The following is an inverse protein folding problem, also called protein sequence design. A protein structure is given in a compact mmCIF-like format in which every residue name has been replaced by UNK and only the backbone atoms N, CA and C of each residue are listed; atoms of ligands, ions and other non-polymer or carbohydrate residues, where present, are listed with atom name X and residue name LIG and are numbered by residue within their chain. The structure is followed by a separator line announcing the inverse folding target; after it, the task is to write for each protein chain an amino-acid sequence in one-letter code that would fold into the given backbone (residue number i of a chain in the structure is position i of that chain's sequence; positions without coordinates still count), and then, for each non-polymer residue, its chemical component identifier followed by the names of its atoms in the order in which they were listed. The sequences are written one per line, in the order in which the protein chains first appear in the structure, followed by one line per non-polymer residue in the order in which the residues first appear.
data_IF_648157519200
#
_entry.id   IF_648157519200
#
_cell.length_a   1.000
_cell.length_b   1.000
_cell.length_c   1.000
_cell.angle_alpha   90.00
_cell.angle_beta   90.00
_cell.angle_gamma   90.00
#
_symmetry.space_group_name_H-M   'P 1'
#
loop_
_entity.id
_entity.type
_entity.pdbx_description
1 polymer ?
#
# COMPACT_ATOMS: atom_id res chain seq x y z
N UNK A 1 -37.70 -39.16 -14.64
CA UNK A 1 -38.20 -38.06 -15.67
C UNK A 1 -37.00 -37.85 -16.39
N UNK A 2 -37.66 -37.53 -17.60
CA UNK A 2 -36.51 -36.88 -18.96
C UNK A 2 -36.62 -35.55 -18.43
N UNK A 3 -35.29 -35.29 -19.24
CA UNK A 3 -34.70 -33.74 -19.23
C UNK A 3 -35.24 -33.29 -20.59
N UNK A 4 -35.64 -31.82 -20.22
CA UNK A 4 -36.34 -30.71 -21.58
C UNK A 4 -35.17 -30.45 -22.46
N UNK A 5 -35.37 -31.37 -24.12
CA UNK A 5 -33.86 -30.82 -24.88
C UNK A 5 -33.88 -29.25 -24.84
N UNK A 6 -35.22 -28.00 -24.44
CA UNK A 6 -34.91 -27.00 -24.96
C UNK A 6 -34.21 -25.95 -23.96
N UNK A 7 -33.55 -26.86 -22.43
CA UNK A 7 -33.06 -26.43 -21.40
C UNK A 7 -31.32 -26.68 -21.48
N UNK A 8 -30.55 -25.35 -21.82
CA UNK A 8 -28.96 -25.53 -21.84
C UNK A 8 -28.61 -25.95 -20.55
N UNK A 9 -27.81 -27.28 -20.45
CA UNK A 9 -26.95 -27.50 -19.48
C UNK A 9 -26.01 -26.59 -18.50
N UNK A 10 -26.27 -26.07 -17.85
CA UNK A 10 -26.15 -25.20 -17.16
C UNK A 10 -24.39 -25.78 -16.99
N UNK A 11 -23.22 -24.64 -17.38
CA UNK A 11 -22.26 -24.65 -17.68
C UNK A 11 -21.20 -23.91 -16.36
N UNK A 12 -20.75 -24.50 -15.40
CA UNK A 12 -20.06 -24.06 -14.28
C UNK A 12 -19.03 -22.75 -15.01
N UNK A 13 -18.92 -21.81 -14.81
CA UNK A 13 -17.59 -21.08 -15.09
C UNK A 13 -16.56 -21.13 -14.18
N UNK A 14 -16.53 -21.76 -13.25
CA UNK A 14 -15.16 -22.17 -12.16
C UNK A 14 -15.80 -23.63 -12.09
N UNK A 15 -14.29 -24.13 -11.97
CA UNK A 15 -13.61 -25.72 -12.19
C UNK A 15 -12.68 -25.72 -10.82
N UNK A 16 -12.34 -26.87 -10.16
CA UNK A 16 -11.41 -27.12 -9.23
C UNK A 16 -10.34 -26.41 -9.99
N UNK A 17 -10.11 -27.07 -11.21
CA UNK A 17 -8.43 -26.73 -11.72
C UNK A 17 -8.68 -24.65 -12.14
N UNK A 18 -9.98 -24.08 -11.85
CA UNK A 18 -9.02 -22.53 -12.17
C UNK A 18 -8.46 -22.41 -11.24
N UNK A 19 -8.24 -22.56 -9.63
CA UNK A 19 -7.22 -21.89 -8.96
C UNK A 19 -5.46 -22.36 -9.56
N UNK A 20 -5.22 -23.69 -9.60
CA UNK A 20 -4.58 -24.31 -10.64
C UNK A 20 -3.70 -22.94 -12.01
N UNK A 21 -4.57 -22.65 -13.02
CA UNK A 21 -4.42 -21.90 -13.68
C UNK A 21 -3.77 -20.25 -13.08
N UNK A 22 -4.58 -19.72 -12.16
CA UNK A 22 -4.15 -18.56 -11.22
C UNK A 22 -2.93 -18.59 -10.97
N UNK A 23 -2.60 -20.07 -9.96
CA UNK A 23 -1.13 -20.07 -9.32
C UNK A 23 -0.10 -20.41 -10.69
N UNK A 24 -0.06 -20.92 -11.57
CA UNK A 24 0.33 -20.76 -12.68
C UNK A 24 0.98 -19.32 -13.64
N UNK A 25 -0.06 -18.64 -13.85
CA UNK A 25 -0.05 -17.13 -13.91
C UNK A 25 0.58 -15.82 -12.99
N UNK A 26 0.66 -16.58 -11.71
CA UNK A 26 1.05 -15.81 -10.84
C UNK A 26 2.33 -16.39 -10.98
N UNK A 27 3.13 -17.80 -11.29
CA UNK A 27 4.54 -18.04 -10.95
C UNK A 27 4.90 -17.31 -12.46
N UNK A 28 4.32 -17.33 -13.98
CA UNK A 28 4.77 -16.80 -14.46
C UNK A 28 5.12 -15.05 -14.77
N UNK A 29 4.07 -14.57 -14.28
CA UNK A 29 4.39 -13.14 -13.67
C UNK A 29 5.47 -12.94 -13.06
N UNK A 30 5.81 -13.92 -11.87
CA UNK A 30 6.91 -13.81 -10.54
C UNK A 30 8.44 -13.91 -11.34
N UNK A 31 8.46 -14.94 -12.15
CA UNK A 31 9.05 -15.02 -13.16
C UNK A 31 9.64 -14.22 -14.21
N UNK A 32 8.60 -13.74 -14.87
CA UNK A 32 8.81 -12.05 -15.20
C UNK A 32 9.65 -11.31 -14.75
N UNK A 33 9.52 -11.18 -13.41
CA UNK A 33 9.79 -10.11 -12.61
C UNK A 33 11.35 -10.48 -12.44
N UNK A 34 11.54 -11.64 -11.83
CA UNK A 34 13.11 -12.24 -11.42
C UNK A 34 13.84 -12.72 -12.48
N UNK A 35 13.34 -12.45 -13.56
CA UNK A 35 14.72 -12.75 -14.61
C UNK A 35 15.14 -11.12 -15.51
N UNK A 36 14.59 -10.02 -14.22
CA UNK A 36 15.20 -8.83 -15.02
C UNK A 36 14.69 -7.99 -16.04
N UNK A 37 13.62 -8.82 -17.19
CA UNK A 37 13.17 -8.84 -17.93
C UNK A 37 12.91 -7.18 -18.43
N UNK A 38 12.36 -6.19 -17.09
CA UNK A 38 11.91 -5.25 -17.04
C UNK A 38 13.33 -4.29 -16.92
N UNK A 39 14.43 -4.63 -16.98
CA UNK A 39 15.86 -3.69 -16.74
C UNK A 39 16.01 -2.86 -18.20
N UNK A 40 16.01 -1.94 -18.40
CA UNK A 40 16.55 -1.31 -19.44
C UNK A 40 18.04 -2.06 -19.80
N UNK A 41 18.14 -2.22 -21.43
CA UNK A 41 19.25 -2.99 -21.62
C UNK A 41 20.61 -2.19 -21.70
N UNK A 42 20.16 -0.29 -21.44
CA UNK A 42 21.38 0.64 -20.99
C UNK A 42 21.96 0.30 -19.71
N UNK A 43 21.31 -0.31 -19.06
CA UNK A 43 21.97 -0.66 -17.22
C UNK A 43 22.64 -2.00 -17.64
N UNK A 44 21.29 -2.83 -17.68
CA UNK A 44 21.86 -4.22 -17.99
C UNK A 44 23.17 -4.59 -18.44
N UNK A 45 23.67 -4.06 -19.03
CA UNK A 45 25.19 -4.77 -19.05
C UNK A 45 26.23 -4.63 -18.52
N UNK A 46 26.01 -3.75 -17.28
CA UNK A 46 27.08 -3.85 -16.09
C UNK A 46 27.15 -4.91 -14.80
N UNK A 47 27.79 -6.10 -15.41
CA UNK A 47 27.89 -6.80 -14.71
C UNK A 47 28.29 -6.86 -13.06
N UNK A 48 26.99 -7.20 -12.40
CA UNK A 48 27.48 -7.86 -11.08
C UNK A 48 28.41 -6.82 -10.13
N UNK A 49 28.84 -6.42 -9.45
CA UNK A 49 29.84 -6.18 -8.50
C UNK A 49 28.89 -5.80 -6.84
N UNK A 50 28.12 -6.64 -6.28
CA UNK A 50 27.76 -6.11 -4.87
C UNK A 50 28.75 -6.00 -3.55
N UNK A 51 29.32 -5.00 -3.96
CA UNK A 51 29.78 -4.25 -2.34
C UNK A 51 28.95 -2.74 -1.90
N UNK A 52 28.36 -2.31 -2.12
CA UNK A 52 27.79 -1.43 -1.18
C UNK A 52 28.29 -0.49 0.13
N UNK A 53 29.48 -0.44 0.22
CA UNK A 53 30.32 0.57 1.27
C UNK A 53 29.90 1.75 0.82
N UNK A 54 29.01 2.70 1.30
CA UNK A 54 28.84 4.26 1.17
C UNK A 54 29.75 5.05 2.22
N UNK A 55 31.04 5.06 1.47
CA UNK A 55 31.40 6.74 1.89
C UNK A 55 31.05 7.76 0.74
N UNK A 56 30.13 8.74 1.78
CA UNK A 56 29.30 9.85 1.25
C UNK A 56 30.85 10.95 1.37
N UNK A 57 31.87 10.29 -0.08
CA UNK A 57 32.78 11.62 -0.18
C UNK A 57 31.56 12.54 -1.51
N UNK A 58 32.06 13.82 -1.29
CA UNK A 58 31.25 14.86 -1.56
C UNK A 58 32.42 15.34 -2.89
N UNK A 59 32.56 14.83 -4.11
CA UNK A 59 33.28 15.25 -5.23
C UNK A 59 32.83 16.64 -5.78
N UNK A 60 31.94 17.19 -5.15
CA UNK A 60 31.73 18.71 -5.79
C UNK A 60 31.84 19.76 -5.01
N UNK A 61 32.20 19.31 -3.48
CA UNK A 61 32.62 20.18 -2.24
C UNK A 61 33.97 20.49 -2.64
N UNK A 62 34.86 19.99 -3.43
CA UNK A 62 36.18 20.35 -3.60
C UNK A 62 36.30 21.35 -4.72
N UNK A 63 34.91 21.83 -5.38
CA UNK A 63 35.11 23.12 -6.49
C UNK A 63 34.21 24.41 -5.41
N UNK A 64 33.79 23.89 -4.68
CA UNK A 64 33.34 25.20 -3.49
C UNK A 64 34.88 25.40 -2.37
N UNK A 65 35.72 24.70 -2.19
CA UNK A 65 37.04 25.01 -1.74
C UNK A 65 37.67 25.49 -2.87
N UNK A 66 37.66 26.05 -4.05
CA UNK A 66 38.35 26.50 -5.16
C UNK A 66 37.66 28.13 -5.29
N UNK A 67 36.23 28.75 -4.90
CA UNK A 67 35.99 29.62 -4.63
C UNK A 67 35.36 30.28 -5.62
N UNK A 68 35.17 29.49 -6.68
CA UNK A 68 34.12 30.07 -8.37
C UNK A 68 32.66 29.80 -7.97
N UNK A 69 31.97 30.75 -7.81
CA UNK A 69 30.55 30.65 -7.84
C UNK A 69 30.02 30.60 -9.01
N UNK A 70 30.66 31.11 -9.99
CA UNK A 70 29.76 31.22 -11.03
C UNK A 70 29.83 29.31 -11.87
N UNK A 71 30.66 28.55 -10.98
CA UNK A 71 30.98 27.59 -11.81
C UNK A 71 30.01 26.78 -11.05
N UNK A 72 29.54 26.76 -9.62
CA UNK A 72 28.54 26.30 -8.82
C UNK A 72 26.75 26.41 -9.79
N UNK A 73 26.77 27.74 -10.46
CA UNK A 73 25.78 27.62 -10.91
C UNK A 73 25.84 26.60 -12.44
N UNK A 74 26.76 26.18 -12.85
CA UNK A 74 26.74 25.37 -13.80
C UNK A 74 26.67 24.08 -13.86
N UNK A 75 27.05 24.05 -12.38
CA UNK A 75 27.74 22.26 -12.11
C UNK A 75 26.46 21.66 -11.09
N UNK A 76 25.39 22.89 -10.78
CA UNK A 76 24.08 22.48 -9.82
C UNK A 76 23.43 21.15 -10.55
N UNK A 77 23.27 20.91 -11.47
CA UNK A 77 21.88 20.32 -12.61
C UNK A 77 23.06 18.70 -11.79
N UNK A 78 24.20 18.74 -12.18
CA UNK A 78 24.60 17.14 -11.42
C UNK A 78 24.44 16.73 -10.19
N UNK A 79 24.91 17.75 -9.36
CA UNK A 79 24.18 18.07 -7.66
C UNK A 79 22.89 17.50 -7.29
N UNK A 80 22.00 18.30 -8.46
CA UNK A 80 20.51 17.91 -7.84
C UNK A 80 20.16 16.83 -8.69
N UNK A 81 20.73 15.98 -9.75
CA UNK A 81 20.51 14.44 -10.15
C UNK A 81 20.76 13.54 -9.04
N UNK A 82 22.54 14.01 -7.96
CA UNK A 82 22.52 13.11 -6.94
C UNK A 82 21.43 13.16 -5.97
N UNK A 83 20.91 14.43 -5.75
CA UNK A 83 20.09 14.48 -4.69
C UNK A 83 18.54 14.04 -4.96
N UNK A 84 18.04 13.53 -6.18
CA UNK A 84 16.99 13.14 -6.98
C UNK A 84 17.01 11.61 -6.52
N UNK A 85 18.54 10.86 -6.80
CA UNK A 85 18.83 9.66 -6.32
C UNK A 85 19.41 9.49 -4.74
N UNK A 86 18.71 10.74 -4.31
CA UNK A 86 19.22 10.19 -2.44
C UNK A 86 17.61 9.52 -2.08
N UNK A 87 17.82 8.03 -1.69
CA UNK A 87 16.34 7.42 -1.65
C UNK A 87 16.91 7.31 -0.09
N UNK A 88 16.01 6.91 0.31
CA UNK A 88 15.83 5.59 1.75
C UNK A 88 16.31 3.84 1.22
N UNK A 89 17.26 3.29 0.99
CA UNK A 89 17.99 1.97 1.03
C UNK A 89 17.11 0.85 2.37
N UNK A 90 17.14 1.53 3.12
CA UNK A 90 16.47 0.83 4.89
C UNK A 90 15.19 1.03 4.60
N UNK A 91 14.38 2.00 4.43
CA UNK A 91 12.66 1.83 4.07
C UNK A 91 12.38 0.41 2.86
N UNK A 92 13.76 0.74 1.57
CA UNK A 92 13.30 -0.22 0.55
C UNK A 92 13.23 -1.62 0.93
N UNK A 93 14.25 -1.48 1.58
CA UNK A 93 14.36 -3.59 2.36
C UNK A 93 13.56 -3.52 3.38
N UNK A 94 13.22 -2.96 4.10
CA UNK A 94 12.18 -2.85 5.14
C UNK A 94 10.43 -3.37 4.27
N UNK A 95 10.30 -2.38 3.33
CA UNK A 95 9.06 -3.17 2.29
C UNK A 95 9.27 -4.19 1.82
N UNK A 96 10.51 -4.52 0.99
CA UNK A 96 10.84 -6.05 0.76
C UNK A 96 10.52 -7.26 1.58
N UNK A 97 11.25 -6.77 2.81
CA UNK A 97 10.85 -7.71 4.11
C UNK A 97 9.53 -8.34 4.67
N UNK A 98 8.96 -7.09 4.87
CA UNK A 98 7.45 -7.07 4.95
C UNK A 98 6.67 -7.87 3.90
N UNK A 99 6.79 -7.90 2.82
CA UNK A 99 6.35 -9.08 1.62
C UNK A 99 6.71 -10.17 1.47
N UNK A 100 7.83 -10.27 2.11
CA UNK A 100 8.16 -11.70 2.27
C UNK A 100 7.94 -12.83 3.91
N UNK A 101 7.72 -11.42 4.63
CA UNK A 101 7.02 -12.04 5.94
C UNK A 101 5.59 -12.41 5.46
N UNK A 102 4.49 -11.60 4.42
CA UNK A 102 3.51 -11.80 4.38
C UNK A 102 3.25 -13.23 3.21
N UNK A 103 4.62 -13.73 2.43
CA UNK A 103 4.39 -14.78 2.01
C UNK A 103 5.03 -15.57 3.09
N UNK A 104 5.68 -15.90 3.68
CA UNK A 104 6.30 -16.82 4.75
C UNK A 104 5.00 -17.40 5.28
N UNK A 105 4.25 -16.45 6.10
CA UNK A 105 2.98 -16.51 6.98
C UNK A 105 2.13 -17.10 5.65
N UNK A 106 1.82 -17.05 4.86
CA UNK A 106 0.58 -17.41 3.71
C UNK A 106 0.91 -18.94 3.44
N UNK A 107 2.34 -18.95 3.28
CA UNK A 107 2.84 -20.61 3.17
C UNK A 107 3.05 -21.28 4.30
N UNK A 108 2.90 -20.96 5.43
CA UNK A 108 2.85 -21.49 6.61
C UNK A 108 1.57 -22.04 6.79
N UNK A 109 0.70 -21.07 6.81
CA UNK A 109 -0.79 -20.95 7.05
C UNK A 109 -1.35 -22.63 6.09
N UNK A 110 -1.22 -22.63 5.04
CA UNK A 110 -1.26 -23.38 3.87
C UNK A 110 -0.79 -24.89 3.82
N UNK A 111 0.58 -24.68 4.53
CA UNK A 111 1.01 -25.90 4.97
C UNK A 111 0.52 -26.79 6.21
N UNK A 112 0.46 -25.90 7.09
CA UNK A 112 -0.72 -26.18 8.61
C UNK A 112 -2.06 -26.88 8.07
N UNK A 113 -2.80 -25.84 7.26
CA UNK A 113 -3.86 -26.48 6.85
C UNK A 113 -4.03 -27.93 5.99
N UNK A 114 -2.96 -28.22 5.02
CA UNK A 114 -2.99 -29.32 4.32
C UNK A 114 -2.35 -30.46 5.55
N UNK A 115 -1.68 -30.15 6.92
CA UNK A 115 -0.77 -31.00 7.68
C UNK A 115 -2.47 -31.75 8.75
N UNK A 116 -3.04 -30.64 8.90
CA UNK A 116 -4.58 -30.40 9.63
C UNK A 116 -5.26 -31.48 9.16
N UNK A 117 -5.71 -31.39 7.34
CA UNK A 117 -6.94 -31.78 6.49
C UNK A 117 -6.00 -33.90 6.58
N UNK A 118 -4.74 -33.87 6.57
CA UNK A 118 -4.34 -34.95 6.11
C UNK A 118 -4.04 -35.42 7.64
N UNK A 119 -3.66 -35.26 9.09
CA UNK A 119 -3.65 -36.22 9.97
C UNK A 119 -4.99 -35.97 10.82
N UNK A 120 -5.95 -35.20 10.65
CA UNK A 120 -7.12 -35.02 11.54
C UNK A 120 -8.41 -35.74 10.98
N UNK A 121 -8.17 -36.13 9.48
CA UNK A 121 -9.23 -36.50 8.57
C UNK A 121 -8.52 -38.06 7.85
N UNK A 122 -7.80 -38.70 8.48
CA UNK A 122 -7.08 -39.51 7.93
C UNK A 122 -8.07 -40.97 7.89
N UNK A 123 -8.40 -41.12 9.02
CA UNK A 123 -9.55 -42.29 9.04
C UNK A 123 -10.96 -41.71 8.65
N UNK A 124 -11.12 -40.78 8.26
CA UNK A 124 -12.50 -40.60 7.37
C UNK A 124 -12.59 -40.52 5.96
N UNK A 125 -12.97 -42.30 5.42
CA UNK A 125 -13.05 -42.50 3.62
C UNK A 125 -14.55 -42.22 3.40
N UNK A 126 -14.22 -42.60 2.25
CA UNK A 126 -15.87 -42.63 1.15
C UNK A 126 -15.78 -41.16 0.40
N UNK A 127 -17.13 -40.86 -0.29
CA UNK A 127 -17.24 -39.95 -1.53
C UNK A 127 -17.26 -38.48 -1.14
N UNK A 128 -17.98 -38.48 0.27
CA UNK A 128 -17.46 -36.94 0.94
C UNK A 128 -16.57 -36.59 1.45
N UNK A 129 -15.47 -37.61 1.86
CA UNK A 129 -14.31 -37.38 2.53
C UNK A 129 -13.38 -37.19 1.46
N UNK A 130 -13.48 -37.28 0.30
CA UNK A 130 -12.63 -37.38 -1.22
C UNK A 130 -13.50 -36.33 -1.65
N UNK A 131 -14.31 -35.73 -1.43
CA UNK A 131 -15.17 -34.08 -2.04
C UNK A 131 -14.30 -33.33 -1.22
N UNK A 132 -14.29 -33.29 0.60
CA UNK A 132 -14.18 -32.60 1.21
C UNK A 132 -12.31 -32.07 0.91
N UNK A 133 -11.43 -33.02 0.81
CA UNK A 133 -10.11 -33.23 0.67
C UNK A 133 -9.58 -32.78 -1.05
N UNK A 134 -10.83 -33.17 -1.93
CA UNK A 134 -10.27 -31.96 -3.15
C UNK A 134 -10.82 -30.42 -3.22
N UNK A 135 -11.78 -30.37 -2.01
CA UNK A 135 -12.07 -28.34 -1.74
C UNK A 135 -11.02 -28.28 -1.17
N UNK A 136 -10.66 -28.88 0.15
CA UNK A 136 -9.55 -28.31 1.10
C UNK A 136 -8.49 -27.97 -0.30
N UNK A 137 -7.88 -28.75 -0.89
CA UNK A 137 -6.78 -28.61 -1.53
C UNK A 137 -6.90 -27.51 -2.56
N UNK A 138 -7.88 -27.17 -2.80
CA UNK A 138 -8.58 -25.98 -3.76
C UNK A 138 -7.87 -24.58 -3.13
N UNK A 139 -8.27 -24.68 -1.66
CA UNK A 139 -7.96 -23.57 -1.10
C UNK A 139 -6.71 -23.33 -0.69
N UNK A 140 -5.93 -24.95 -0.31
CA UNK A 140 -4.52 -24.75 -0.20
C UNK A 140 -4.00 -24.08 -1.33
N UNK A 141 -4.09 -24.61 -2.70
CA UNK A 141 -3.81 -23.98 -3.54
C UNK A 141 -3.26 -22.31 -4.10
N UNK A 142 -4.75 -21.85 -3.65
CA UNK A 142 -5.07 -20.38 -3.77
C UNK A 142 -4.47 -19.93 -3.09
N UNK A 143 -4.09 -20.24 -1.51
CA UNK A 143 -3.27 -19.59 -0.58
C UNK A 143 -1.86 -19.74 -0.86
N UNK A 144 -1.31 -21.01 -1.41
CA UNK A 144 0.41 -21.03 -1.87
C UNK A 144 0.22 -19.82 -3.05
N UNK A 145 -0.49 -19.98 -4.23
CA UNK A 145 -0.95 -18.51 -4.99
C UNK A 145 -0.68 -17.48 -4.33
N UNK A 146 -1.25 -16.72 -3.07
CA UNK A 146 -1.37 -15.94 -2.96
C UNK A 146 0.32 -15.50 -2.45
N UNK A 147 1.34 -16.55 -1.05
CA UNK A 147 2.12 -16.23 -1.26
C UNK A 147 3.27 -16.46 -2.14
N UNK A 148 3.38 -17.16 -3.63
CA UNK A 148 4.11 -16.75 -4.35
C UNK A 148 3.65 -15.17 -4.99
N UNK A 149 2.76 -14.66 -4.98
CA UNK A 149 2.52 -13.64 -5.71
C UNK A 149 3.23 -12.33 -4.62
N UNK A 150 2.87 -12.34 -2.84
CA UNK A 150 3.37 -11.94 -2.13
C UNK A 150 5.16 -11.51 -1.67
N UNK A 151 5.54 -13.01 -2.50
CA UNK A 151 6.57 -13.15 -2.58
C UNK A 151 7.57 -12.26 -3.89
N UNK A 152 6.99 -12.25 -4.99
CA UNK A 152 6.96 -12.03 -6.25
C UNK A 152 7.07 -10.27 -6.09
N UNK A 153 6.25 -9.58 -5.09
CA UNK A 153 6.19 -8.03 -4.54
C UNK A 153 6.81 -7.79 -3.89
N UNK A 154 8.29 -8.81 -2.97
CA UNK A 154 9.59 -8.11 -2.45
C UNK A 154 10.41 -8.64 -3.51
N UNK A 155 10.54 -9.50 -4.53
CA UNK A 155 11.25 -9.86 -5.65
C UNK A 155 11.28 -8.25 -6.60
N UNK A 156 10.46 -7.94 -6.77
CA UNK A 156 10.16 -6.58 -7.25
C UNK A 156 10.66 -4.94 -6.75
N UNK A 157 10.44 -5.11 -5.28
CA UNK A 157 10.57 -4.02 -4.53
C UNK A 157 12.26 -4.28 -4.61
N UNK A 158 12.90 -5.52 -4.59
CA UNK A 158 13.86 -5.58 -3.92
C UNK A 158 15.18 -5.13 -5.31
N UNK A 159 14.42 -5.62 -6.61
CA UNK A 159 15.05 -5.67 -8.17
C UNK A 159 15.02 -4.11 -8.46
N UNK A 160 14.12 -3.42 -7.91
CA UNK A 160 13.93 -1.55 -8.06
C UNK A 160 15.04 -0.98 -7.08
N UNK A 161 15.32 -1.91 -5.59
CA UNK A 161 16.11 -0.99 -4.92
C UNK A 161 17.43 -0.97 -5.31
N UNK A 162 17.67 -2.51 -6.06
CA UNK A 162 18.95 -2.57 -6.58
C UNK A 162 19.46 -1.93 -7.45
N UNK A 163 18.19 -1.41 -8.88
CA UNK A 163 18.12 -1.01 -9.86
C UNK A 163 18.51 0.67 -9.71
N UNK A 164 17.78 1.24 -8.39
CA UNK A 164 18.73 2.88 -8.09
C UNK A 164 19.71 2.79 -7.82
N UNK A 165 20.11 1.89 -6.40
CA UNK A 165 21.29 1.76 -5.91
C UNK A 165 22.40 1.78 -7.09
N UNK A 166 21.86 1.03 -8.09
CA UNK A 166 23.40 0.53 -9.20
C UNK A 166 23.68 2.47 -10.32
N UNK A 167 22.22 2.63 -10.23
CA UNK A 167 22.37 3.97 -11.07
C UNK A 167 22.41 4.79 -10.28
N UNK A 168 22.52 5.26 -9.20
CA UNK A 168 22.92 6.14 -7.98
C UNK A 168 24.76 5.81 -7.62
N UNK A 169 25.27 4.24 -7.88
CA UNK A 169 26.89 4.32 -7.92
C UNK A 169 27.15 4.84 -9.71
N UNK A 170 26.62 4.32 -10.96
CA UNK A 170 26.80 5.16 -11.55
C UNK A 170 26.88 6.72 -11.57
N UNK A 171 26.28 7.45 -11.94
CA UNK A 171 25.96 8.55 -11.16
C UNK A 171 26.94 9.64 -10.87
N UNK A 172 27.09 8.56 -9.46
CA UNK A 172 28.16 9.29 -8.83
C UNK A 172 29.68 9.20 -9.54
N UNK A 173 29.68 7.75 -10.04
CA UNK A 173 31.20 8.31 -11.36
C UNK A 173 31.48 9.04 -11.80
N UNK A 174 30.15 9.20 -12.88
CA UNK A 174 30.36 10.16 -13.85
C UNK A 174 30.26 10.95 -13.30
N UNK A 175 29.96 11.82 -12.18
CA UNK A 175 30.77 12.65 -10.93
C UNK A 175 31.73 13.27 -11.19
N UNK A 176 32.29 11.81 -10.29
CA UNK A 176 33.91 11.63 -9.68
C UNK A 176 34.72 12.18 -11.12
N UNK A 177 34.28 11.10 -12.13
CA UNK A 177 34.98 11.90 -13.39
C UNK A 177 35.21 13.18 -13.92
N UNK A 178 33.69 13.67 -14.04
CA UNK A 178 33.43 15.45 -14.08
C UNK A 178 34.51 16.42 -13.42
N UNK A 179 34.12 15.80 -12.13
CA UNK A 179 35.33 16.91 -11.48
C UNK A 179 36.53 16.56 -11.24
N UNK A 180 37.53 15.45 -12.01
CA UNK A 180 38.74 15.09 -12.72
C UNK A 180 39.37 15.75 -13.67
N UNK A 181 38.11 15.91 -14.75
CA UNK A 181 38.37 16.31 -15.54
C UNK A 181 38.44 18.12 -15.16
N UNK A 182 37.36 18.40 -14.52
CA UNK A 182 37.45 19.82 -14.29
C UNK A 182 38.74 20.36 -13.15
N UNK A 183 39.23 19.54 -12.49
CA UNK A 183 40.64 19.69 -11.42
C UNK A 183 41.33 19.78 -12.50
N UNK A 184 41.86 19.28 -13.75
CA UNK A 184 42.77 19.64 -14.60
C UNK A 184 42.54 20.92 -15.48
N UNK A 185 40.97 21.35 -15.87
CA UNK A 185 41.31 22.09 -16.97
C UNK A 185 40.76 23.50 -16.33
N UNK A 186 40.50 23.42 -14.93
CA UNK A 186 39.91 24.53 -14.09
C UNK A 186 41.32 25.96 -14.01
N UNK A 187 42.45 25.05 -13.53
CA UNK A 187 43.90 26.57 -13.85
C UNK A 187 44.24 26.78 -15.23
N UNK A 188 43.78 26.15 -16.38
CA UNK A 188 44.12 26.58 -17.76
C UNK A 188 42.95 27.51 -17.82
N UNK A 189 41.78 27.52 -17.62
CA UNK A 189 40.81 28.48 -17.83
C UNK A 189 41.21 29.71 -16.94
N UNK A 190 41.56 29.74 -15.89
CA UNK A 190 41.85 30.19 -15.13
C UNK A 190 43.01 31.18 -15.68
N UNK A 191 43.97 30.79 -16.19
CA UNK A 191 45.36 31.45 -16.71
C UNK A 191 45.02 32.18 -18.20
N UNK A 192 44.26 31.50 -18.90
CA UNK A 192 44.14 32.31 -20.03
C UNK A 192 42.95 33.58 -20.31
N UNK A 193 42.15 33.19 -18.91
CA UNK A 193 41.51 34.34 -18.35
C UNK A 193 41.95 35.39 -17.92
N UNK A 194 42.77 35.00 -17.31
CA UNK A 194 43.98 35.96 -16.84
C UNK A 194 45.02 36.44 -17.65
N UNK A 195 45.61 36.06 -18.28
CA UNK A 195 46.50 36.33 -19.08
C UNK A 195 46.10 37.17 -20.35
N UNK A 196 44.47 37.22 -20.65
CA UNK A 196 43.73 37.96 -21.51
C UNK A 196 43.22 38.91 -20.89
N UNK A 197 43.15 39.33 -19.66
CA UNK A 197 42.83 40.44 -18.95
C UNK A 197 41.05 40.17 -19.01
N UNK A 198 40.82 39.50 -19.17
CA UNK A 198 39.57 38.95 -19.00
C UNK A 198 38.71 38.91 -20.04
N UNK A 199 39.00 39.13 -21.47
CA UNK A 199 38.59 38.82 -23.09
C UNK A 199 38.64 37.63 -22.98
N UNK A 200 38.93 36.73 -22.82
CA UNK A 200 38.04 35.25 -22.96
C UNK A 200 37.63 34.79 -22.37
N UNK A 201 36.79 35.45 -21.21
CA UNK A 201 36.07 34.71 -20.13
C UNK A 201 34.78 34.33 -21.20
N UNK A 202 34.37 34.93 -21.91
CA UNK A 202 33.28 34.46 -22.96
C UNK A 202 33.48 33.17 -23.25
N UNK A 203 34.49 33.24 -23.78
CA UNK A 203 35.35 31.57 -24.55
C UNK A 203 35.24 30.29 -23.16
N UNK A 204 35.73 31.01 -22.02
CA UNK A 204 35.97 29.77 -21.20
C UNK A 204 34.22 29.61 -20.58
N UNK A 205 33.38 30.19 -20.25
CA UNK A 205 31.93 29.91 -20.08
C UNK A 205 31.36 28.79 -21.16
N UNK A 206 31.45 28.85 -22.60
CA UNK A 206 31.00 28.11 -23.38
C UNK A 206 31.97 26.69 -23.41
N UNK A 207 33.21 27.09 -22.96
CA UNK A 207 33.72 25.65 -23.07
C UNK A 207 33.23 24.50 -21.74
N UNK A 208 33.40 25.50 -20.88
CA UNK A 208 32.77 24.84 -19.07
C UNK A 208 31.14 24.63 -19.60
N UNK A 209 30.59 25.32 -20.55
CA UNK A 209 29.20 24.84 -20.78
C UNK A 209 28.82 23.78 -21.57
N UNK A 210 29.98 23.56 -22.45
CA UNK A 210 29.54 22.38 -23.42
C UNK A 210 30.74 21.08 -23.12
N UNK A 211 31.21 21.39 -21.73
CA UNK A 211 31.46 20.28 -20.77
C UNK A 211 30.53 19.68 -19.88
N UNK A 212 29.96 20.74 -19.27
CA UNK A 212 28.54 20.51 -18.21
C UNK A 212 27.67 19.18 -18.98
N UNK A 213 27.22 20.13 -20.08
CA UNK A 213 26.43 19.78 -21.18
C UNK A 213 26.40 18.40 -21.41
N UNK A 214 27.76 18.06 -22.13
CA UNK A 214 27.91 16.61 -22.19
C UNK A 214 27.55 15.63 -21.08
N UNK A 215 28.35 16.09 -19.41
CA UNK A 215 28.21 15.15 -18.30
C UNK A 215 26.57 14.97 -18.34
N UNK A 216 25.78 15.74 -18.16
CA UNK A 216 24.68 15.98 -17.67
C UNK A 216 23.63 15.39 -18.73
N UNK A 217 24.02 15.37 -20.66
CA UNK A 217 23.36 14.29 -21.52
C UNK A 217 23.48 12.78 -21.07
N UNK A 218 24.89 12.28 -20.19
CA UNK A 218 25.39 10.82 -19.68
C UNK A 218 24.52 10.76 -18.52
N UNK A 219 24.38 11.41 -17.83
CA UNK A 219 23.42 11.06 -16.29
C UNK A 219 22.00 10.84 -16.76
N UNK A 220 21.41 12.12 -17.70
CA UNK A 220 20.51 11.67 -18.04
C UNK A 220 19.99 10.61 -18.89
N UNK A 221 20.77 9.95 -19.94
CA UNK A 221 20.56 8.68 -20.13
C UNK A 221 20.60 7.52 -19.38
N UNK A 222 21.11 7.52 -17.85
CA UNK A 222 21.12 6.55 -17.11
C UNK A 222 19.51 6.86 -16.34
N UNK A 223 19.42 8.06 -16.02
CA UNK A 223 17.68 8.05 -15.04
C UNK A 223 16.58 7.83 -16.63
N UNK A 224 17.26 8.29 -17.79
CA UNK A 224 16.02 7.70 -18.62
C UNK A 224 15.64 6.52 -18.75
N UNK A 225 16.92 5.44 -18.17
CA UNK A 225 16.98 4.05 -18.61
C UNK A 225 16.35 3.75 -17.05
N UNK A 226 16.57 4.23 -15.86
CA UNK A 226 15.76 4.24 -14.90
C UNK A 226 13.97 4.18 -14.69
N UNK A 227 13.78 5.60 -15.37
CA UNK A 227 12.42 5.49 -15.39
C UNK A 227 11.97 4.11 -16.52
N UNK A 228 12.52 4.04 -17.49
CA UNK A 228 12.04 3.12 -18.10
C UNK A 228 12.12 2.08 -17.72
N UNK A 229 12.48 1.64 -16.97
CA UNK A 229 12.86 0.04 -16.14
C UNK A 229 11.50 0.29 -15.46
N UNK A 230 11.66 1.07 -14.28
CA UNK A 230 10.24 1.31 -13.22
C UNK A 230 9.29 1.16 -14.18
N UNK A 231 8.43 1.83 -15.33
CA UNK A 231 7.95 1.73 -16.19
C UNK A 231 7.47 0.61 -16.81
N UNK A 232 8.58 -0.26 -17.15
CA UNK A 232 8.16 -1.94 -17.98
C UNK A 232 7.76 -2.58 -16.53
N UNK A 233 7.95 -2.03 -15.32
CA UNK A 233 7.84 -2.80 -13.79
C UNK A 233 6.25 -2.28 -13.48
N UNK A 234 5.86 -1.68 -13.58
CA UNK A 234 4.68 -0.71 -13.42
C UNK A 234 3.04 -1.98 -13.67
N UNK A 235 3.12 -2.85 -14.88
CA UNK A 235 2.30 -3.83 -16.00
C UNK A 235 2.23 -5.01 -14.99
N UNK A 236 3.67 -5.41 -14.62
CA UNK A 236 3.52 -6.28 -13.73
C UNK A 236 2.77 -6.74 -12.60
N UNK A 237 3.48 -5.34 -11.86
CA UNK A 237 2.62 -5.16 -10.90
C UNK A 237 1.32 -5.28 -10.51
N UNK A 238 0.46 -4.52 -11.31
CA UNK A 238 -0.63 -4.32 -11.35
C UNK A 238 -1.29 -6.02 -12.13
N UNK A 239 -0.51 -6.55 -13.07
CA UNK A 239 -0.84 -8.01 -13.04
C UNK A 239 -0.69 -9.29 -11.56
N UNK A 240 0.14 -8.94 -10.72
CA UNK A 240 -0.25 -9.48 -9.31
C UNK A 240 -1.13 -8.91 -8.68
N UNK A 241 -1.70 -7.68 -8.90
CA UNK A 241 -2.25 -7.15 -7.46
C UNK A 241 -4.07 -8.00 -8.49
N UNK A 242 -4.21 -7.75 -9.55
CA UNK A 242 -5.24 -8.58 -10.64
C UNK A 242 -5.02 -10.15 -10.04
N UNK A 243 -3.92 -10.75 -9.79
CA UNK A 243 -4.25 -11.97 -9.89
C UNK A 243 -4.58 -12.37 -8.25
N UNK A 244 -4.08 -11.62 -7.57
CA UNK A 244 -4.11 -11.93 -5.87
C UNK A 244 -5.42 -11.64 -5.68
N UNK A 245 -6.17 -10.49 -6.32
CA UNK A 245 -7.87 -10.31 -6.17
C UNK A 245 -8.92 -11.34 -6.84
N UNK A 246 -8.07 -11.78 -7.65
CA UNK A 246 -8.90 -13.25 -8.89
C UNK A 246 -8.60 -14.52 -7.78
N UNK A 247 -7.19 -14.74 -6.58
CA UNK A 247 -7.38 -15.90 -5.67
C UNK A 247 -7.95 -15.65 -4.62
N UNK A 248 -8.20 -14.59 -4.18
CA UNK A 248 -9.04 -13.98 -3.06
C UNK A 248 -10.27 -13.78 -3.17
N UNK A 249 -10.80 -13.58 -4.21
CA UNK A 249 -12.30 -14.10 -4.57
C UNK A 249 -12.43 -15.54 -4.46
N UNK A 250 -11.13 -16.34 -5.17
CA UNK A 250 -11.29 -17.92 -4.77
C UNK A 250 -11.63 -18.31 -3.67
N UNK A 251 -10.89 -18.30 -2.22
CA UNK A 251 -10.58 -18.28 -1.41
C UNK A 251 -11.96 -18.11 -0.40
N UNK A 252 -12.94 -16.85 -0.80
CA UNK A 252 -13.76 -16.04 -0.50
C UNK A 252 -15.29 -17.20 -0.79
N UNK A 253 -15.56 -17.64 -1.70
CA UNK A 253 -16.48 -18.22 -2.46
C UNK A 253 -16.06 -19.52 -1.70
N UNK A 254 -14.82 -20.40 -1.51
CA UNK A 254 -14.42 -21.10 -0.91
C UNK A 254 -15.05 -21.28 0.44
N UNK A 255 -14.49 -20.46 1.02
CA UNK A 255 -15.75 -20.35 2.33
C UNK A 255 -16.90 -20.37 2.36
N UNK A 256 -17.37 -19.82 1.90
CA UNK A 256 -19.00 -19.45 1.70
C UNK A 256 -19.79 -20.65 0.92
N UNK A 257 -18.95 -21.70 0.36
CA UNK A 257 -19.55 -22.80 -0.21
C UNK A 257 -20.34 -23.97 0.53
N UNK A 258 -21.48 -23.46 1.23
CA UNK A 258 -22.03 -24.63 1.94
C UNK A 258 -22.07 -25.77 1.27
N UNK A 259 -21.53 -27.15 1.77
CA UNK A 259 -21.68 -28.55 0.64
C UNK A 259 -22.50 -29.06 0.48
N UNK A 260 -23.91 -28.82 0.92
CA UNK A 260 -25.07 -29.07 0.53
C UNK A 260 -26.18 -28.28 -0.11
N UNK A 261 -25.99 -26.61 -0.37
CA UNK A 261 -26.92 -26.16 -1.24
C UNK A 261 -26.58 -26.42 -2.78
N UNK A 262 -27.37 -26.73 -3.84
CA UNK A 262 -26.93 -26.28 -4.98
C UNK A 262 -27.49 -24.78 -5.25
N UNK A 263 -26.46 -24.05 -5.87
CA UNK A 263 -26.39 -22.59 -5.97
C UNK A 263 -27.91 -22.39 -7.21
N UNK A 264 -29.04 -22.20 -6.32
CA UNK A 264 -30.54 -21.42 -6.94
C UNK A 264 -31.08 -20.72 -6.29
N UNK A 265 -31.29 -19.60 -6.34
CA UNK A 265 -32.67 -18.78 -6.18
C UNK A 265 -33.70 -19.19 -5.91
N UNK A 266 -34.30 -19.41 -5.41
CA UNK A 266 -35.96 -19.53 -5.03
C UNK A 266 -36.26 -19.66 -3.98
N UNK A 267 -36.63 -18.50 -2.79
CA UNK A 267 -37.47 -18.51 -1.92
C UNK A 267 -38.65 -19.62 -1.94
N UNK A 268 -38.77 -20.20 -0.93
CA UNK A 268 -39.76 -19.99 0.23
C UNK A 268 -39.70 -20.87 0.92
N UNK A 269 -40.13 -20.46 2.55
CA UNK A 269 -40.64 -21.00 3.99
C UNK A 269 -39.78 -20.70 4.94
N UNK A 270 -40.43 -19.63 5.90
CA UNK A 270 -39.90 -19.30 6.79
C UNK A 270 -39.02 -19.83 7.79
N UNK A 271 -37.85 -19.53 8.16
CA UNK A 271 -37.43 -20.02 9.77
C UNK A 271 -37.84 -19.64 10.72
N UNK A 272 -37.71 -20.01 12.18
CA UNK A 272 -38.35 -19.87 13.35
C UNK A 272 -36.92 -18.64 13.79
N UNK A 273 -37.85 -17.68 14.07
CA UNK A 273 -36.82 -16.98 15.22
C UNK A 273 -35.87 -16.88 16.55
N UNK A 274 -35.01 -17.69 16.31
CA UNK A 274 -33.80 -18.23 17.26
C UNK A 274 -32.38 -17.64 16.87
N UNK A 275 -32.27 -17.92 15.42
CA UNK A 275 -30.96 -18.22 15.47
C UNK A 275 -30.66 -17.19 13.83
N UNK A 276 -30.65 -15.59 14.03
CA UNK A 276 -29.75 -15.13 13.10
C UNK A 276 -29.33 -13.66 14.20
N UNK A 277 -27.92 -13.90 13.68
CA UNK A 277 -26.92 -12.55 14.39
C UNK A 277 -26.18 -12.44 13.18
N UNK A 278 -26.25 -11.04 12.98
CA UNK A 278 -26.23 -9.96 12.20
C UNK A 278 -24.57 -9.38 12.17
N UNK A 279 -23.91 -9.61 12.97
CA UNK A 279 -22.96 -8.63 13.50
C UNK A 279 -21.56 -8.35 12.74
N UNK A 280 -22.09 -8.38 11.67
CA UNK A 280 -20.56 -7.91 10.62
C UNK A 280 -20.89 -6.66 9.89
N UNK A 281 -22.33 -6.30 9.34
CA UNK A 281 -22.81 -5.41 8.45
C UNK A 281 -23.40 -3.89 9.51
N UNK A 282 -23.03 -3.69 10.44
CA UNK A 282 -24.12 -2.90 11.36
C UNK A 282 -24.02 -1.07 11.36
N UNK A 283 -23.21 -0.93 10.24
CA UNK A 283 -23.37 0.69 9.86
C UNK A 283 -24.27 0.91 8.47
N UNK A 284 -25.81 0.87 8.82
CA UNK A 284 -27.06 1.38 7.92
C UNK A 284 -27.64 0.26 6.81
N UNK A 285 -27.28 -0.78 6.98
CA UNK A 285 -28.12 -1.76 5.78
C UNK A 285 -29.51 -1.90 6.12
N UNK A 286 -30.46 -1.47 5.43
CA UNK A 286 -31.51 -1.75 5.42
C UNK A 286 -31.75 -1.34 3.79
N UNK A 287 -33.12 -1.73 3.42
CA UNK A 287 -33.00 -2.10 2.03
C UNK A 287 -34.61 -1.35 1.42
N UNK A 288 -34.72 -0.27 1.40
CA UNK A 288 -35.61 0.67 0.88
C UNK A 288 -35.03 2.02 0.82
N UNK A 289 -34.71 2.72 -0.54
CA UNK A 289 -34.27 3.90 -1.00
C UNK A 289 -35.13 4.84 -1.92
N UNK A 290 -35.99 5.70 -0.88
CA UNK A 290 -36.63 6.40 -1.69
C UNK A 290 -36.82 8.14 -2.00
N UNK A 291 -35.57 8.80 -1.70
CA UNK A 291 -35.31 9.62 -1.77
C UNK A 291 -33.84 10.16 -2.51
N UNK A 292 -33.64 10.94 -3.99
CA UNK A 292 -32.43 11.39 -4.98
C UNK A 292 -31.83 12.19 -4.09
N UNK A 293 -32.26 13.14 -3.22
CA UNK A 293 -31.52 13.78 -2.33
C UNK A 293 -30.35 13.41 -1.12
N UNK A 294 -30.96 12.06 -1.02
CA UNK A 294 -30.04 11.25 0.30
C UNK A 294 -28.97 10.53 -0.10
N UNK A 295 -28.32 10.81 -1.56
CA UNK A 295 -26.84 10.42 -1.53
C UNK A 295 -25.92 10.58 -0.65
N UNK A 296 -24.83 10.26 -0.25
CA UNK A 296 -23.15 10.79 -0.19
C UNK A 296 -22.78 11.34 -1.50
N UNK A 297 -22.96 12.34 -1.90
CA UNK A 297 -21.89 13.29 -2.74
C UNK A 297 -20.40 11.86 -2.75
N UNK A 298 -20.37 11.73 -4.26
CA UNK A 298 -19.03 11.35 -4.05
C UNK A 298 -17.91 12.26 -4.03
N UNK A 299 -16.76 11.93 -2.64
CA UNK A 299 -16.16 12.96 -2.28
C UNK A 299 -15.43 13.47 -3.31
N UNK A 300 -14.86 14.80 -3.16
CA UNK A 300 -14.26 15.39 -4.30
C UNK A 300 -12.58 14.59 -4.31
N UNK A 301 -11.53 14.63 -5.29
CA UNK A 301 -10.24 13.75 -5.09
C UNK A 301 -10.17 14.50 -3.71
N UNK A 302 -9.48 12.92 -3.53
CA UNK A 302 -8.43 12.88 -1.95
C UNK A 302 -7.75 14.01 -2.02
N UNK A 303 -7.45 14.25 -0.12
CA UNK A 303 -6.32 15.40 -0.53
C UNK A 303 -4.83 13.96 0.01
N UNK A 304 -5.03 13.16 0.57
CA UNK A 304 -3.73 12.32 0.25
C UNK A 304 -4.37 11.19 0.03
N UNK A 305 -2.98 10.25 0.04
CA UNK A 305 -3.67 8.30 0.29
C UNK A 305 -2.93 8.05 1.26
N UNK A 306 -2.90 6.64 1.63
CA UNK A 306 -2.52 6.11 2.85
C UNK A 306 -1.35 4.84 2.00
N UNK A 307 -0.47 4.56 2.20
CA UNK A 307 0.38 3.70 1.93
C UNK A 307 0.07 2.71 0.83
N UNK A 308 -1.02 2.04 1.66
CA UNK A 308 -1.92 1.07 1.05
C UNK A 308 -3.17 1.65 -0.44
N UNK A 309 -2.98 2.73 -0.40
CA UNK A 309 -3.90 3.52 -1.45
C UNK A 309 -5.12 4.12 -1.15
N UNK A 310 -5.26 3.79 0.39
CA UNK A 310 -6.67 4.17 0.86
C UNK A 310 -6.51 5.82 0.84
N UNK A 311 -7.83 6.61 0.16
CA UNK A 311 -8.01 7.78 0.21
C UNK A 311 -7.97 8.69 1.70
N UNK A 312 -7.69 9.44 1.74
CA UNK A 312 -7.50 10.48 2.87
C UNK A 312 -7.94 11.92 2.71
N UNK A 313 -8.96 12.61 3.72
CA UNK A 313 -9.81 13.82 3.22
C UNK A 313 -9.29 14.61 3.88
N UNK A 314 -8.85 15.72 4.38
CA UNK A 314 -8.55 16.79 5.24
C UNK A 314 -10.00 17.68 5.58
N UNK A 315 -10.12 18.22 6.59
CA UNK A 315 -10.88 19.41 7.30
C UNK A 315 -10.03 20.05 8.13
N UNK A 316 -10.40 21.36 8.50
CA UNK A 316 -9.66 21.93 9.72
C UNK A 316 -9.77 21.04 11.14
N UNK A 317 -10.81 20.55 11.15
CA UNK A 317 -10.58 19.55 12.94
C UNK A 317 -11.00 18.09 12.67
N UNK A 318 -10.66 17.72 11.62
CA UNK A 318 -11.15 16.78 11.14
C UNK A 318 -10.46 15.32 10.00
N UNK A 319 -10.14 14.25 10.29
CA UNK A 319 -9.49 13.49 9.26
C UNK A 319 -9.82 12.35 9.03
N UNK A 320 -10.62 12.27 7.49
CA UNK A 320 -11.15 11.10 7.22
C UNK A 320 -10.65 10.08 6.20
N UNK A 321 -10.32 8.67 6.63
CA UNK A 321 -9.72 7.59 5.63
C UNK A 321 -10.71 6.63 4.96
N UNK A 322 -10.73 6.75 3.71
CA UNK A 322 -12.20 5.69 3.01
C UNK A 322 -12.72 6.69 2.71
N UNK A 323 -13.57 5.32 1.65
CA UNK A 323 -14.33 6.61 0.70
C UNK A 323 -16.21 6.15 0.95
N UNK A 324 -16.61 4.71 1.76
CA UNK A 324 -17.96 4.58 2.09
C UNK A 324 -18.85 5.29 2.48
N UNK A 325 -19.67 5.53 2.29
CA UNK A 325 -21.10 6.16 2.73
C UNK A 325 -21.21 6.22 3.98
N UNK A 326 -20.60 5.05 5.04
CA UNK A 326 -20.57 5.55 6.57
C UNK A 326 -19.43 5.99 7.05
N UNK A 327 -18.14 6.23 6.57
CA UNK A 327 -16.94 6.48 6.59
C UNK A 327 -17.34 8.32 6.07
N UNK A 328 -18.15 8.59 4.92
CA UNK A 328 -18.63 9.58 4.55
C UNK A 328 -19.69 10.84 5.47
N UNK A 329 -20.51 9.79 5.83
CA UNK A 329 -21.22 10.67 6.75
C UNK A 329 -20.92 10.55 7.48
N UNK A 330 -20.05 10.05 8.90
CA UNK A 330 -19.61 10.31 9.55
C UNK A 330 -18.96 11.64 9.81
N UNK A 331 -17.93 11.55 8.53
CA UNK A 331 -16.95 13.04 8.23
C UNK A 331 -17.88 14.01 8.23
N UNK A 332 -19.24 13.71 7.57
CA UNK A 332 -19.92 14.81 7.38
C UNK A 332 -20.89 15.47 8.80
N UNK A 333 -21.57 14.59 9.35
CA UNK A 333 -22.11 14.90 10.55
C UNK A 333 -21.76 14.83 11.57
N UNK A 334 -20.51 14.62 12.10
CA UNK A 334 -20.22 14.38 13.74
C UNK A 334 -19.65 15.89 13.83
N UNK A 335 -20.87 16.43 15.15
CA UNK A 335 -20.16 17.63 15.58
C UNK A 335 -18.66 17.27 16.45
N UNK A 336 -18.30 18.81 16.01
CA UNK A 336 -16.57 18.54 16.42
C UNK A 336 -16.74 19.20 17.99
N UNK A 337 -15.44 18.23 18.48
CA UNK A 337 -15.46 18.93 19.64
C UNK A 337 -14.15 19.74 19.66
N UNK A 338 -14.27 21.39 20.38
CA UNK A 338 -13.64 22.10 20.98
C UNK A 338 -12.26 21.61 21.04
N UNK A 339 -11.00 22.05 20.49
CA UNK A 339 -9.44 21.70 20.53
C UNK A 339 -9.70 19.82 20.84
N UNK A 340 -10.63 19.13 19.97
CA UNK A 340 -9.98 17.71 19.60
C UNK A 340 -9.63 17.54 17.87
N UNK A 341 -9.28 17.11 17.61
CA UNK A 341 -9.18 16.67 15.95
C UNK A 341 -9.65 14.88 15.86
N UNK A 342 -10.93 15.29 14.97
CA UNK A 342 -11.90 14.09 14.91
C UNK A 342 -11.10 13.22 13.81
N UNK A 343 -11.07 11.40 13.73
CA UNK A 343 -10.70 10.56 12.79
C UNK A 343 -11.91 9.69 12.69
N UNK A 344 -11.92 9.72 11.23
CA UNK A 344 -13.28 8.95 10.64
C UNK A 344 -12.37 7.76 9.90
N UNK A 345 -13.22 6.48 10.64
CA UNK A 345 -11.93 5.42 9.82
C UNK A 345 -12.85 4.02 10.47
N UNK A 346 -13.05 2.68 9.83
CA UNK A 346 -13.16 2.08 10.64
C UNK A 346 -12.19 1.16 11.10
N UNK A 347 -12.52 0.56 12.61
CA UNK A 347 -12.10 0.02 13.24
C UNK A 347 -12.39 -1.34 13.61
N UNK A 348 -11.35 -2.28 14.08
CA UNK A 348 -11.38 -3.65 14.15
C UNK A 348 -11.64 -4.07 15.45
N UNK A 349 -11.87 -5.08 15.93
CA UNK A 349 -11.61 -5.58 17.47
C UNK A 349 -9.83 -6.61 16.93
N UNK A 350 -9.48 -6.62 16.35
CA UNK A 350 -8.34 -7.01 16.25
C UNK A 350 -7.08 -5.91 16.46
N UNK A 351 -7.42 -4.48 17.01
CA UNK A 351 -6.36 -3.66 16.83
C UNK A 351 -5.58 -2.75 16.11
N UNK A 352 -6.40 -3.56 14.73
CA UNK A 352 -6.70 -2.81 13.47
C UNK A 352 -7.03 -1.97 13.21
N UNK A 353 -7.28 -1.10 11.88
CA UNK A 353 -8.13 -0.53 10.96
C UNK A 353 -8.68 -0.96 9.72
N UNK A 354 -9.40 -0.87 9.02
CA UNK A 354 -9.89 -1.24 7.96
C UNK A 354 -10.80 0.18 7.24
N UNK A 355 -10.19 0.89 6.57
CA UNK A 355 -10.68 1.79 5.79
C UNK A 355 -11.73 1.71 4.68
N UNK A 356 -12.94 1.79 4.39
CA UNK A 356 -13.87 1.51 4.13
C UNK A 356 -13.74 2.14 2.25
N UNK A 357 -14.15 1.06 1.51
CA UNK A 357 -14.10 1.24 0.18
C UNK A 357 -14.92 0.90 -0.68
N UNK A 358 -16.32 1.08 0.09
CA UNK A 358 -17.71 0.84 -1.41
C UNK A 358 -17.72 2.30 -1.83
N UNK A 359 -17.82 2.25 -3.42
CA UNK A 359 -17.23 3.35 -4.03
C UNK A 359 -18.70 4.02 -3.82
N UNK A 360 -19.40 5.35 -4.78
CA UNK A 360 -20.56 5.54 -5.14
C UNK A 360 -21.38 5.06 -6.34
N UNK A 361 -20.60 3.60 -6.84
CA UNK A 361 -21.00 2.82 -7.47
C UNK A 361 -21.55 1.25 -7.01
N UNK A 362 -21.53 1.47 -5.29
CA UNK A 362 -21.80 0.46 -4.78
C UNK A 362 -20.74 -0.74 -4.47
N UNK A 363 -19.71 -1.01 -5.48
CA UNK A 363 -18.65 -1.66 -5.85
C UNK A 363 -18.05 -2.19 -4.45
N UNK A 364 -17.43 -3.20 -4.02
CA UNK A 364 -16.72 -3.69 -2.76
C UNK A 364 -15.24 -3.74 -3.42
N UNK A 365 -14.31 -2.35 -2.98
CA UNK A 365 -12.97 -2.66 -3.50
C UNK A 365 -12.20 -3.36 -1.63
N UNK A 366 -11.11 -4.28 -2.20
CA UNK A 366 -10.39 -4.79 -1.22
C UNK A 366 -9.95 -3.95 -0.26
N UNK A 367 -10.67 -4.26 1.27
CA UNK A 367 -10.25 -3.83 2.47
C UNK A 367 -8.95 -4.47 3.01
N UNK A 368 -8.16 -3.57 2.94
CA UNK A 368 -6.99 -3.68 3.41
C UNK A 368 -6.77 -3.17 5.02
N UNK A 369 -6.25 -4.02 5.80
CA UNK A 369 -6.01 -3.98 7.44
C UNK A 369 -5.07 -2.38 7.47
N UNK A 370 -5.06 -1.80 7.85
CA UNK A 370 -4.07 -0.80 8.42
C UNK A 370 -3.71 -0.28 9.63
N UNK A 371 -2.36 -0.54 9.53
CA UNK A 371 -1.98 -0.27 11.15
C UNK A 371 -2.14 0.99 11.64
N UNK A 372 -1.83 1.28 13.11
CA UNK A 372 -2.28 2.36 13.71
C UNK A 372 -1.42 3.13 13.58
N UNK A 373 0.01 2.99 13.37
CA UNK A 373 1.02 3.63 12.70
C UNK A 373 0.50 4.70 11.76
N UNK A 374 -0.05 4.46 9.85
CA UNK A 374 -0.95 4.71 9.26
C UNK A 374 -1.41 5.86 9.51
N UNK A 375 -2.14 5.49 10.86
CA UNK A 375 -3.56 6.23 10.96
C UNK A 375 -3.05 7.68 11.44
N UNK A 376 -1.80 6.82 12.42
CA UNK A 376 -1.16 8.39 12.94
C UNK A 376 -0.39 9.33 11.80
N UNK A 377 0.17 8.69 10.65
CA UNK A 377 0.95 9.63 9.90
C UNK A 377 -0.08 10.20 8.65
N UNK A 378 -1.32 9.79 8.68
CA UNK A 378 -2.24 10.15 8.15
C UNK A 378 -2.94 11.65 8.58
N UNK A 379 -2.57 11.36 9.91
CA UNK A 379 -3.48 12.79 11.01
C UNK A 379 -2.02 13.59 10.83
N UNK A 380 -1.41 13.49 11.07
CA UNK A 380 0.01 14.33 11.01
C UNK A 380 0.18 15.09 9.47
N UNK A 381 -0.45 14.38 8.29
CA UNK A 381 -0.42 15.03 6.92
C UNK A 381 -1.18 15.72 6.58
N UNK A 382 -2.66 16.26 7.51
CA UNK A 382 -3.59 17.24 7.76
C UNK A 382 -2.96 18.17 8.14
N UNK A 383 -2.78 19.62 6.98
CA UNK A 383 -1.88 20.41 7.22
C UNK A 383 -2.66 21.50 8.55
N UNK A 384 -3.99 20.98 8.53
CA UNK A 384 -4.56 22.13 9.86
C UNK A 384 -4.41 21.38 11.45
N UNK A 385 -3.65 20.33 11.32
CA UNK A 385 -4.01 19.12 12.64
C UNK A 385 -2.53 19.77 13.30
N UNK A 386 -2.57 20.08 14.14
CA UNK A 386 -1.52 20.93 15.43
C UNK A 386 -0.51 20.09 16.79
N UNK A 387 -1.44 18.96 16.72
CA UNK A 387 -0.92 18.06 17.88
C UNK A 387 -1.76 17.88 18.72
N UNK A 388 -3.18 19.09 18.71
CA UNK A 388 -4.16 18.57 19.89
C UNK A 388 -4.44 16.93 20.18
N UNK A 389 -5.42 17.09 20.95
CA UNK A 389 -5.95 15.52 21.46
C UNK A 389 -6.63 15.37 20.14
N UNK A 390 -6.96 13.85 20.12
CA UNK A 390 -7.93 12.93 19.19
C UNK A 390 -8.60 12.34 19.51
N UNK A 391 -9.89 12.42 18.76
CA UNK A 391 -11.08 11.59 19.05
C UNK A 391 -11.54 10.65 17.66
N UNK A 392 -11.38 9.63 18.03
CA UNK A 392 -11.18 8.56 16.98
C UNK A 392 -13.03 8.49 16.93
N UNK A 393 -13.50 8.08 15.78
CA UNK A 393 -14.89 8.19 15.36
C UNK A 393 -14.92 6.92 14.43
N UNK A 394 -14.62 5.64 15.32
CA UNK A 394 -13.80 4.38 15.11
C UNK A 394 -14.45 3.09 15.74
N UNK A 395 -15.37 2.44 14.95
CA UNK A 395 -15.96 1.39 16.19
C UNK A 395 -14.80 0.19 16.50
N UNK A 396 -14.66 0.05 17.88
CA UNK A 396 -14.30 -0.60 18.67
C UNK A 396 -12.80 -0.30 18.94
N UNK A 397 -11.82 1.03 18.85
CA UNK A 397 -10.59 1.03 18.80
C UNK A 397 -10.47 1.20 19.80
N UNK A 398 -11.10 1.61 21.33
CA UNK A 398 -11.03 1.63 22.53
C UNK A 398 -11.19 0.22 23.38
N UNK A 399 -11.45 -0.98 22.37
CA UNK A 399 -10.78 -2.48 22.86
C UNK A 399 -10.60 -2.95 21.98
N UNK A 400 -10.52 -4.32 22.66
CA UNK A 400 -9.45 -5.34 21.83
C UNK A 400 -9.79 -6.33 21.76
N UNK A 401 -9.96 -7.58 21.04
CA UNK A 401 -10.05 -9.06 21.67
C UNK A 401 -9.23 -9.83 22.30
N UNK A 402 -9.37 -10.30 23.48
CA UNK A 402 -8.59 -11.16 23.55
C UNK A 402 -7.10 -11.90 23.71
N UNK A 403 -7.73 -12.38 22.28
CA UNK A 403 -6.86 -12.99 21.41
C UNK A 403 -6.30 -12.08 20.49
N UNK A 404 -5.92 -11.03 20.21
CA UNK A 404 -5.07 -10.20 19.37
C UNK A 404 -3.92 -9.82 19.70
N UNK A 405 -3.44 -10.34 21.33
CA UNK A 405 -2.46 -10.26 21.89
C UNK A 405 -1.62 -8.75 21.65
N UNK A 406 -2.41 -7.79 21.09
CA UNK A 406 -1.99 -6.50 21.18
C UNK A 406 -2.74 -5.37 22.19
N UNK A 407 -2.03 -3.84 22.22
CA UNK A 407 -3.07 -2.92 22.63
C UNK A 407 -4.21 -3.02 22.17
N UNK A 408 -5.62 -2.04 22.60
CA UNK A 408 -6.32 -1.50 21.22
C UNK A 408 -5.83 -0.38 20.39
N UNK A 409 -6.59 -0.59 19.09
CA UNK A 409 -6.03 0.53 18.41
C UNK A 409 -6.02 2.14 18.69
N UNK A 410 -6.68 2.61 19.88
CA UNK A 410 -6.54 3.50 19.92
C UNK A 410 -5.20 4.13 21.03
N UNK A 411 -5.16 2.77 22.21
CA UNK A 411 -3.71 3.03 22.81
C UNK A 411 -1.99 3.16 22.20
N UNK A 412 -2.50 2.42 20.47
CA UNK A 412 -1.45 2.31 19.55
C UNK A 412 -1.09 4.01 18.61
N UNK A 413 -2.21 4.15 18.61
CA UNK A 413 -2.20 5.76 17.59
C UNK A 413 -1.93 6.53 18.24
N UNK A 414 -2.46 6.77 20.39
CA UNK A 414 -1.85 7.55 21.42
C UNK A 414 -0.28 7.54 21.15
N UNK A 415 0.17 6.53 21.60
CA UNK A 415 1.79 6.29 21.40
C UNK A 415 2.73 7.02 20.46
N UNK A 416 1.73 6.67 18.80
CA UNK A 416 2.63 6.91 17.89
C UNK A 416 2.26 8.51 17.95
N UNK A 417 1.40 9.20 18.01
CA UNK A 417 1.16 10.32 18.05
C UNK A 417 1.47 11.82 19.33
N UNK A 418 1.94 10.68 20.36
CA UNK A 418 2.32 11.42 21.47
C UNK A 418 1.60 12.02 22.48
N UNK A 419 -0.10 12.16 22.14
CA UNK A 419 -1.18 12.82 22.60
C UNK A 419 -2.44 11.81 22.91
N UNK A 420 -3.14 12.18 23.59
CA UNK A 420 -4.29 11.44 24.17
C UNK A 420 -5.03 11.36 23.15
N UNK A 421 -5.99 10.07 23.28
CA UNK A 421 -6.64 9.69 22.33
C UNK A 421 -8.05 9.22 22.75
N UNK A 422 -9.08 9.94 22.17
CA UNK A 422 -10.34 9.26 23.00
C UNK A 422 -11.19 8.28 21.69
N UNK A 423 -11.75 6.66 22.44
CA UNK A 423 -12.04 6.19 21.20
C UNK A 423 -12.83 5.26 21.89
N UNK A 424 -14.08 4.87 20.75
CA UNK A 424 -15.41 4.20 21.22
C UNK A 424 -14.98 2.53 22.22
N UNK A 425 -16.00 2.44 22.64
CA UNK A 425 -15.60 1.09 23.43
C UNK A 425 -16.17 -0.66 22.16
N UNK A 426 -17.21 0.21 21.29
CA UNK A 426 -18.05 -0.47 20.81
C UNK A 426 -18.22 0.13 19.43
N UNK A 427 -19.09 -0.31 19.13
CA UNK A 427 -19.28 0.32 17.33
C UNK A 427 -19.95 1.74 17.45
N UNK A 428 -19.67 2.75 16.87
CA UNK A 428 -19.68 3.73 16.98
C UNK A 428 -20.30 4.81 15.48
N UNK A 429 -21.54 5.76 15.43
CA UNK A 429 -21.69 6.53 14.34
C UNK A 429 -22.56 7.18 14.83
N UNK A 430 -23.44 8.07 13.84
CA UNK A 430 -24.18 9.03 13.56
C UNK A 430 -25.64 8.52 12.98
N UNK A 431 -26.67 9.06 13.54
CA UNK A 431 -27.85 8.76 12.59
C UNK A 431 -27.73 9.25 10.73
N UNK A 432 -27.52 8.23 10.13
CA UNK A 432 -27.82 7.79 8.70
C UNK A 432 -28.54 9.29 8.15
N UNK A 433 -29.86 8.96 8.57
CA UNK A 433 -30.67 10.75 7.87
C UNK A 433 -30.83 11.35 8.59
N UNK A 434 -30.15 11.52 10.31
CA UNK A 434 -30.14 13.02 11.06
C UNK A 434 -29.56 14.32 10.35
N UNK A 435 -29.57 15.41 10.96
CA UNK A 435 -28.91 16.72 10.93
C UNK A 435 -27.46 16.46 10.52
N UNK A 436 -26.50 17.29 10.26
CA UNK A 436 -25.10 18.01 10.40
C UNK A 436 -25.23 18.33 11.95
N UNK A 437 -23.84 17.94 13.22
CA UNK A 437 -23.86 18.35 14.00
C UNK A 437 -24.26 17.33 14.89
N UNK A 438 -24.43 15.98 15.00
CA UNK A 438 -24.88 15.17 15.55
C UNK A 438 -23.31 14.33 16.63
N UNK A 439 -24.14 14.49 17.79
CA UNK A 439 -23.11 13.58 18.63
C UNK A 439 -22.90 11.99 18.24
N UNK A 440 -22.37 11.63 18.36
CA UNK A 440 -22.00 10.54 17.75
C UNK A 440 -22.04 9.47 19.19
N UNK A 441 -22.85 8.15 18.42
CA UNK A 441 -23.42 7.22 19.71
C UNK A 441 -22.64 6.18 19.49
N UNK A 442 -22.40 5.62 20.73
CA UNK A 442 -21.97 4.15 20.97
C UNK A 442 -23.18 3.11 21.09
N UNK A 443 -22.73 2.30 20.58
CA UNK A 443 -24.03 1.25 20.65
C UNK A 443 -23.66 0.15 21.79
N UNK A 444 -24.66 -0.98 22.07
CA UNK A 444 -24.17 -1.90 23.21
C UNK A 444 -23.79 -1.31 24.30
N UNK A 445 -23.90 -0.19 25.30
CA UNK A 445 -23.88 0.28 26.43
C UNK A 445 -22.25 0.91 26.15
N UNK A 446 -21.84 0.75 25.37
CA UNK A 446 -20.66 1.05 25.14
C UNK A 446 -19.72 2.61 25.94
N UNK A 447 -18.75 3.30 25.58
CA UNK A 447 -18.31 4.08 26.45
C UNK A 447 -17.21 4.89 25.79
N UNK A 448 -16.97 5.47 25.98
CA UNK A 448 -15.64 6.61 25.24
C UNK A 448 -14.83 6.33 26.57
N UNK A 449 -13.33 5.70 26.24
CA UNK A 449 -12.16 5.80 27.08
C UNK A 449 -11.19 6.64 26.35
N UNK A 450 -10.30 7.16 27.25
CA UNK A 450 -9.26 8.57 26.60
C UNK A 450 -7.82 7.18 26.91
N UNK A 451 -7.35 6.84 26.05
CA UNK A 451 -6.04 6.40 26.26
C UNK A 451 -4.78 7.73 25.80
N UNK A 452 -3.81 7.45 27.50
CA UNK A 452 -2.15 8.48 26.81
C UNK A 452 -1.16 7.94 26.64
N UNK A 453 -0.44 8.60 26.02
CA UNK A 453 0.65 8.23 25.31
C UNK A 453 1.28 7.54 26.39
N UNK A 454 1.97 6.22 26.06
CA UNK A 454 2.97 5.48 26.82
C UNK A 454 2.61 5.30 27.94
N UNK A 455 1.00 4.86 28.09
CA UNK A 455 0.59 4.29 29.49
C UNK A 455 0.36 5.28 30.82
N UNK A 456 0.23 6.83 30.25
CA UNK A 456 0.07 7.22 31.54
C UNK A 456 -1.49 7.74 31.89
N UNK A 457 -1.50 8.35 32.73
CA UNK A 457 -3.02 8.27 33.80
C UNK A 457 -3.67 9.60 33.66
#
# INVERSE_FOLDING_TARGET
MAANPLIAARHDSTQWYTGLGLVEDVADTVSGIESGSWIDSTIGGVATSMDALATVLDPLGSLVSWGVGWLLEHVKPLSDALDWLAGDPDQINAYASTWRNVAKQSTDAAADLQAAVSTQLAEWDGASARAYRAHISGQVQAMEGIARAAGGIASLVEGAGLLVALVRELVRDLIADFVSVLAVRLPLWLAEAGATLGLATPLVISQVSSLVAKWAARIGRLISALISSLRRLVPLLRRLGDLIDELNGLLRRAARADPVSPANGATPGGRPAAWADPDLDSMGRRSDWEDPAAHPQAPPPPDANLPAGDPVYHRPNSTAIGYDSATMRNFDAVAPIPGHHDVVVHGERTGLFRPGLVGADGADHPANSTHPQQIADAIRTNPHYDGGPVRLVSCHTGTVAPEAGVPPAAQQVADALGVPVTAPTDAVGVDRYGPVGQTPMIRGGGEWKTFYPNGGR
#
